data_IF_135100751042
#
_entry.id   IF_135100751042
#
_cell.length_a   1.000
_cell.length_b   1.000
_cell.length_c   1.000
_cell.angle_alpha   90.00
_cell.angle_beta   90.00
_cell.angle_gamma   90.00
#
_symmetry.space_group_name_H-M   'P 1'
#
loop_
_entity.id
_entity.type
_entity.pdbx_description
1 polymer ?
#
# COMPACT_ATOMS: atom_id res chain seq x y z
N UNK A 1 6.36 -11.66 -11.99
CA UNK A 1 5.10 -10.74 -11.35
C UNK A 1 4.48 -11.79 -10.78
N UNK A 2 4.14 -12.65 -11.05
CA UNK A 2 3.68 -14.10 -10.57
C UNK A 2 1.87 -14.04 -10.93
N UNK A 3 0.85 -14.23 -10.18
CA UNK A 3 -0.47 -13.92 -9.79
C UNK A 3 -0.52 -12.63 -10.13
N UNK A 4 -0.17 -11.42 -9.70
CA UNK A 4 -0.35 -10.05 -9.66
C UNK A 4 -0.95 -9.27 -10.96
N UNK A 5 -0.02 -9.61 -12.13
CA UNK A 5 -0.48 -9.74 -13.42
C UNK A 5 -0.89 -10.64 -14.34
N UNK A 6 -1.83 -10.32 -15.14
CA UNK A 6 -2.05 -11.12 -16.38
C UNK A 6 -0.97 -12.02 -17.03
N UNK A 7 -0.31 -10.42 -17.53
CA UNK A 7 0.81 -10.43 -18.87
C UNK A 7 2.35 -11.22 -17.90
N UNK A 8 1.83 -11.65 -16.46
CA UNK A 8 2.94 -12.61 -16.48
C UNK A 8 2.74 -13.89 -16.08
N UNK A 9 1.05 -14.12 -15.31
CA UNK A 9 0.77 -14.95 -14.98
C UNK A 9 -0.85 -15.23 -15.82
N UNK A 10 -0.95 -16.30 -16.67
CA UNK A 10 -2.09 -15.83 -17.68
C UNK A 10 -3.34 -16.49 -16.78
N UNK A 11 -3.09 -17.45 -16.09
CA UNK A 11 -4.52 -18.06 -15.32
C UNK A 11 -4.14 -18.17 -13.57
N UNK A 12 -4.57 -17.80 -12.65
CA UNK A 12 -4.48 -18.32 -11.33
C UNK A 12 -5.05 -19.44 -11.01
N UNK A 13 -6.04 -20.07 -11.86
CA UNK A 13 -6.92 -20.94 -11.75
C UNK A 13 -7.34 -20.98 -13.14
N UNK A 14 -7.34 -22.22 -13.42
CA UNK A 14 -7.69 -22.98 -15.03
C UNK A 14 -9.15 -23.19 -14.75
N UNK A 15 -9.74 -22.42 -15.62
CA UNK A 15 -11.83 -22.36 -16.06
C UNK A 15 -12.30 -21.16 -15.08
N UNK A 16 -11.83 -20.23 -14.70
CA UNK A 16 -11.58 -18.90 -14.07
C UNK A 16 -11.60 -18.17 -15.08
N UNK A 17 -12.26 -16.69 -14.66
CA UNK A 17 -11.71 -15.51 -15.65
C UNK A 17 -10.16 -15.26 -15.11
N UNK A 18 -9.26 -14.25 -15.56
CA UNK A 18 -8.14 -13.84 -15.50
C UNK A 18 -7.98 -12.84 -14.53
N UNK A 19 -7.05 -12.42 -13.48
CA UNK A 19 -6.97 -11.85 -12.62
C UNK A 19 -6.90 -10.27 -13.72
N UNK A 20 -6.60 -9.22 -12.86
CA UNK A 20 -6.88 -7.69 -13.25
C UNK A 20 -5.38 -7.98 -13.48
N UNK A 21 -5.33 -6.34 -14.26
CA UNK A 21 -3.72 -5.87 -14.55
C UNK A 21 -3.42 -4.86 -12.96
N UNK A 22 -1.96 -5.35 -13.17
CA UNK A 22 -0.85 -4.59 -12.27
C UNK A 22 -1.29 -2.54 -12.67
N UNK A 23 -0.65 -2.07 -11.59
CA UNK A 23 -0.80 -0.24 -12.29
C UNK A 23 0.23 0.10 -12.91
N UNK A 24 1.64 -0.80 -13.21
CA UNK A 24 2.60 -0.58 -14.09
C UNK A 24 1.76 -0.68 -15.60
N UNK A 25 1.14 -2.41 -15.77
CA UNK A 25 0.38 -2.54 -16.97
C UNK A 25 0.02 -1.14 -17.23
N UNK A 26 -1.57 -1.07 -16.66
CA UNK A 26 -2.55 0.03 -16.49
C UNK A 26 -2.05 1.49 -17.06
N UNK A 27 -0.93 1.93 -16.16
CA UNK A 27 -0.25 3.41 -15.98
C UNK A 27 0.45 3.36 -17.92
N UNK A 28 0.84 2.31 -18.32
CA UNK A 28 1.50 2.25 -19.77
C UNK A 28 0.27 2.37 -20.43
N UNK A 29 -1.13 1.46 -20.56
CA UNK A 29 -2.08 1.13 -21.69
C UNK A 29 -2.22 2.61 -21.39
N UNK A 30 -2.21 3.92 -20.51
CA UNK A 30 -2.99 4.85 -20.32
C UNK A 30 -4.01 5.28 -19.39
N UNK A 31 -4.33 3.83 -18.80
CA UNK A 31 -6.40 3.42 -18.34
C UNK A 31 -5.90 3.96 -16.36
N UNK A 32 -4.80 4.56 -16.27
CA UNK A 32 -4.68 5.38 -14.75
C UNK A 32 -4.13 6.52 -15.30
N UNK A 33 -4.65 7.47 -14.83
CA UNK A 33 -4.45 9.08 -15.62
C UNK A 33 -3.63 9.86 -14.24
N UNK A 34 -2.73 10.83 -14.60
CA UNK A 34 -2.00 11.12 -14.10
C UNK A 34 -2.22 11.75 -12.60
N UNK A 35 -3.60 12.38 -12.79
CA UNK A 35 -4.58 12.61 -11.45
C UNK A 35 -4.51 11.25 -10.15
N UNK A 36 -4.89 10.32 -10.69
CA UNK A 36 -4.74 9.02 -9.74
C UNK A 36 -3.47 8.37 -9.06
N UNK A 37 -2.46 9.23 -9.49
CA UNK A 37 -1.38 8.98 -9.26
C UNK A 37 -0.79 10.17 -8.06
N UNK A 38 -0.29 9.75 -7.10
CA UNK A 38 0.12 10.21 -5.79
C UNK A 38 1.79 10.49 -6.37
N UNK A 39 2.42 11.20 -6.33
CA UNK A 39 3.85 10.84 -6.39
C UNK A 39 4.76 12.04 -5.16
N UNK A 40 5.90 10.44 -4.40
CA UNK A 40 6.61 10.85 -3.54
C UNK A 40 8.05 10.91 -3.77
N UNK A 41 8.72 11.71 -3.42
CA UNK A 41 10.15 11.97 -3.29
C UNK A 41 10.88 10.98 -2.17
N UNK A 42 12.36 10.96 -2.78
CA UNK A 42 12.60 10.24 -1.77
C UNK A 42 13.32 10.94 -0.18
N UNK A 43 12.80 10.11 1.25
CA UNK A 43 12.54 10.70 2.44
C UNK A 43 11.15 11.30 2.31
N UNK A 44 10.37 11.99 1.54
CA UNK A 44 9.38 12.13 2.28
C UNK A 44 8.20 11.22 2.90
N UNK A 45 7.65 11.82 3.75
CA UNK A 45 6.60 11.75 4.23
C UNK A 45 5.20 11.93 3.67
N UNK A 46 4.29 11.25 3.39
CA UNK A 46 3.08 11.25 2.66
C UNK A 46 2.37 9.59 2.87
N UNK A 47 1.24 10.67 3.44
CA UNK A 47 -0.17 9.84 3.32
C UNK A 47 -0.92 9.36 1.87
N UNK A 48 -1.58 8.84 1.93
CA UNK A 48 -2.50 8.44 0.70
C UNK A 48 -3.54 7.32 0.80
N UNK A 49 -4.95 7.63 0.70
CA UNK A 49 -6.04 6.56 0.34
C UNK A 49 -5.96 6.15 -0.88
N UNK A 50 -6.10 4.84 -1.36
CA UNK A 50 -5.88 3.90 -2.30
C UNK A 50 -7.27 3.23 -2.63
N UNK A 51 -8.32 3.60 -3.86
CA UNK A 51 -8.81 2.82 -3.87
C UNK A 51 -8.69 1.45 -4.63
N UNK A 52 -9.47 0.64 -4.46
CA UNK A 52 -9.36 -0.80 -5.18
C UNK A 52 -8.89 -0.45 -5.95
N UNK A 53 -7.96 -1.49 -6.98
CA UNK A 53 -7.40 -1.23 -7.88
C UNK A 53 -8.56 -1.68 -9.28
N UNK A 54 -9.21 -2.79 -8.82
CA UNK A 54 -9.91 -3.61 -9.95
C UNK A 54 -10.94 -2.31 -10.22
N UNK A 55 -11.85 -1.92 -9.12
CA UNK A 55 -12.54 -0.59 -8.77
C UNK A 55 -12.48 0.62 -10.04
N UNK A 56 -11.40 0.90 -9.82
CA UNK A 56 -10.92 2.19 -9.86
C UNK A 56 -11.31 3.86 -9.19
N UNK A 57 -11.46 4.77 -9.54
CA UNK A 57 -11.34 5.78 -8.07
C UNK A 57 -10.69 6.66 -8.69
N UNK A 58 -10.68 7.73 -7.20
CA UNK A 58 -10.08 9.26 -7.55
C UNK A 58 -7.85 8.83 -7.20
N UNK A 59 -7.88 8.02 -6.62
CA UNK A 59 -6.83 7.67 -6.14
C UNK A 59 -6.07 6.26 -6.69
N UNK A 60 -5.56 5.85 -6.79
CA UNK A 60 -4.70 4.51 -7.63
C UNK A 60 -3.54 3.74 -7.37
N UNK A 61 -2.55 4.83 -7.40
CA UNK A 61 -1.14 4.72 -6.96
C UNK A 61 -0.35 5.53 -6.25
N UNK A 62 0.38 5.11 -5.33
CA UNK A 62 1.40 5.72 -5.05
C UNK A 62 2.82 5.67 -5.73
N UNK A 63 3.55 6.56 -6.61
CA UNK A 63 4.66 6.25 -6.89
C UNK A 63 5.57 7.00 -6.13
N UNK A 64 6.17 6.11 -5.86
CA UNK A 64 8.01 6.69 -4.80
C UNK A 64 9.23 6.59 -6.11
N UNK A 65 9.66 7.78 -5.83
CA UNK A 65 10.95 7.40 -6.67
C UNK A 65 11.85 6.97 -5.77
N UNK A 66 12.57 5.82 -5.98
CA UNK A 66 13.67 5.67 -5.16
C UNK A 66 14.86 5.83 -5.75
N UNK A 67 15.36 5.67 -6.77
CA UNK A 67 17.05 6.50 -7.72
C UNK A 67 16.78 6.99 -8.94
N UNK A 68 17.86 6.61 -9.23
CA UNK A 68 17.75 7.74 -10.75
C UNK A 68 17.35 6.68 -11.44
N UNK A 69 17.00 5.35 -11.58
CA UNK A 69 16.66 4.27 -12.51
C UNK A 69 15.67 3.10 -11.92
N UNK A 70 14.71 3.72 -10.71
CA UNK A 70 13.47 2.75 -10.07
C UNK A 70 13.60 3.27 -9.49
N UNK A 71 11.85 3.51 -9.66
CA UNK A 71 10.60 3.72 -8.78
C UNK A 71 9.39 2.63 -8.15
N UNK A 72 9.41 2.74 -7.04
CA UNK A 72 7.88 1.96 -6.57
C UNK A 72 6.85 2.59 -7.26
N UNK A 73 5.78 1.32 -7.15
CA UNK A 73 4.54 1.69 -7.15
C UNK A 73 3.55 0.54 -6.28
N UNK A 74 3.02 1.64 -5.58
CA UNK A 74 1.74 0.92 -4.54
C UNK A 74 0.55 1.16 -4.97
N UNK A 75 -0.23 -0.05 -4.72
CA UNK A 75 -1.18 -0.28 -5.05
C UNK A 75 -2.40 -1.33 -4.20
N UNK A 76 -3.83 -0.64 -4.29
CA UNK A 76 -4.01 -1.49 -3.34
C UNK A 76 -5.74 -2.30 -4.20
N UNK A 77 -4.75 -4.03 -4.11
CA UNK A 77 -5.33 -5.37 -4.20
C UNK A 77 -6.92 -6.01 -3.74
N UNK A 78 -7.74 -5.80 -4.06
CA UNK A 78 -9.23 -6.30 -3.09
C UNK A 78 -9.69 -7.57 -3.99
N UNK A 79 -9.92 -8.21 -3.10
CA UNK A 79 -10.99 -9.65 -3.89
C UNK A 79 -12.32 -9.39 -4.66
N UNK A 80 -12.21 -8.38 -5.47
CA UNK A 80 -13.40 -7.46 -6.16
C UNK A 80 -13.07 -7.64 -7.58
N UNK A 81 -14.04 -7.66 -8.72
CA UNK A 81 -14.07 -7.78 -10.01
C UNK A 81 -13.01 -9.02 -10.79
N UNK A 82 -12.10 -8.53 -11.28
CA UNK A 82 -11.11 -9.17 -12.15
C UNK A 82 -10.08 -9.96 -11.03
N UNK A 83 -9.97 -9.47 -9.94
CA UNK A 83 -9.07 -9.73 -8.74
C UNK A 83 -9.95 -10.17 -7.51
N UNK A 84 -10.30 -11.45 -7.53
CA UNK A 84 -11.71 -12.05 -7.08
C UNK A 84 -10.71 -13.43 -6.86
N UNK A 85 -10.14 -13.60 -7.40
CA UNK A 85 -9.20 -15.19 -7.68
C UNK A 85 -7.78 -14.78 -7.31
N UNK A 86 -7.34 -13.43 -6.97
CA UNK A 86 -5.94 -13.77 -6.40
C UNK A 86 -5.72 -14.57 -5.04
N UNK A 87 -4.40 -14.60 -4.93
CA UNK A 87 -4.05 -15.33 -3.64
C UNK A 87 -4.05 -14.75 -2.28
N UNK A 88 -3.70 -13.26 -2.62
CA UNK A 88 -4.04 -12.54 -0.93
C UNK A 88 -5.12 -11.22 -1.58
N UNK A 89 -5.03 -9.92 -0.49
CA UNK A 89 -5.35 -8.91 -0.58
C UNK A 89 -4.75 -8.12 0.23
N UNK A 90 -4.65 -6.46 0.00
CA UNK A 90 -4.01 -5.59 1.08
C UNK A 90 -3.30 -4.94 -0.45
N UNK A 91 -2.46 -3.97 0.12
CA UNK A 91 -1.19 -3.25 -0.49
C UNK A 91 -0.18 -4.22 -0.87
N UNK A 92 0.24 -3.87 -2.17
CA UNK A 92 1.13 -4.66 -3.04
C UNK A 92 1.83 -3.16 -3.76
N UNK A 93 3.47 -4.34 -3.42
CA UNK A 93 4.09 -3.08 -4.27
C UNK A 93 5.36 -3.33 -4.89
N UNK A 94 5.25 -2.87 -6.20
CA UNK A 94 5.82 -3.42 -7.29
C UNK A 94 7.17 -2.13 -7.88
N UNK A 95 8.41 -2.95 -7.83
CA UNK A 95 9.53 -2.13 -8.22
C UNK A 95 9.80 -2.15 -9.89
N UNK A 96 9.95 -0.92 -10.35
CA UNK A 96 9.92 -0.71 -11.47
C UNK A 96 11.39 0.01 -12.17
N UNK A 97 11.76 -1.07 -12.97
CA UNK A 97 13.33 -0.35 -13.52
C UNK A 97 12.68 -0.21 -14.79
N UNK A 98 12.22 1.14 -15.35
CA UNK A 98 11.78 1.57 -17.01
C UNK A 98 12.65 1.19 -18.12
N UNK A 99 13.91 1.31 -17.82
CA UNK A 99 14.87 1.43 -18.64
C UNK A 99 15.84 -0.42 -18.68
N UNK A 100 15.29 -1.50 -17.98
CA UNK A 100 15.63 -2.56 -18.33
C UNK A 100 14.79 -3.18 -19.79
N UNK A 101 15.98 -3.70 -20.06
CA UNK A 101 15.08 -4.95 -21.71
C UNK A 101 13.70 -5.82 -21.77
N UNK A 102 12.97 -5.87 -22.81
CA UNK A 102 12.00 -6.25 -22.31
C UNK A 102 12.51 -8.03 -22.27
N UNK A 103 11.29 -8.27 -21.54
CA UNK A 103 11.53 -10.18 -20.80
C UNK A 103 13.26 -10.20 -19.91
N UNK A 104 13.62 -9.32 -19.47
CA UNK A 104 14.65 -8.82 -18.49
C UNK A 104 13.67 -8.68 -17.11
N UNK A 105 12.41 -8.79 -17.31
CA UNK A 105 12.11 -8.43 -15.59
C UNK A 105 12.03 -7.11 -15.41
N UNK A 106 12.03 -5.75 -15.74
CA UNK A 106 11.63 -4.68 -15.44
C UNK A 106 10.77 -4.58 -14.75
N UNK A 107 10.27 -4.55 -14.00
CA UNK A 107 8.55 -5.13 -12.89
C UNK A 107 8.59 -6.55 -11.93
N UNK A 108 9.10 -6.28 -10.43
CA UNK A 108 9.53 -7.41 -9.67
C UNK A 108 8.19 -7.04 -8.44
N UNK A 109 7.59 -7.70 -8.19
CA UNK A 109 6.65 -7.82 -6.71
C UNK A 109 7.79 -7.58 -5.58
N UNK A 110 7.89 -6.77 -4.74
CA UNK A 110 8.37 -6.47 -3.53
C UNK A 110 7.27 -7.42 -2.63
N UNK A 111 7.67 -8.65 -2.52
CA UNK A 111 6.64 -9.69 -1.64
C UNK A 111 6.62 -9.35 -0.25
N UNK A 112 5.90 -9.75 1.03
CA UNK A 112 5.83 -8.95 2.27
C UNK A 112 6.16 -10.15 2.57
N UNK A 113 6.40 -11.45 2.04
CA UNK A 113 6.88 -12.75 2.41
C UNK A 113 7.55 -13.10 1.32
N UNK A 114 8.36 -13.89 1.56
CA UNK A 114 9.88 -14.53 0.06
C UNK A 114 8.94 -15.73 -0.10
N UNK A 115 8.50 -15.79 -1.06
CA UNK A 115 7.83 -17.03 -1.36
C UNK A 115 7.64 -17.37 -3.42
N UNK A 116 7.77 -18.75 -4.15
CA UNK A 116 8.07 -18.46 -5.06
C UNK A 116 6.71 -18.05 -5.87
N UNK A 117 5.31 -18.69 -5.18
CA UNK A 117 4.08 -18.36 -5.86
C UNK A 117 3.90 -17.12 -5.67
N UNK A 118 4.20 -16.18 -4.84
CA UNK A 118 3.82 -14.83 -4.52
C UNK A 118 2.28 -14.44 -3.91
N UNK A 119 2.07 -15.78 -3.20
CA UNK A 119 0.84 -15.91 -2.62
C UNK A 119 0.46 -15.11 -1.39
N UNK A 120 1.69 -14.54 -1.05
CA UNK A 120 1.61 -13.52 0.42
C UNK A 120 2.43 -12.79 0.29
N UNK A 121 2.10 -11.58 -0.75
CA UNK A 121 2.81 -10.86 -1.58
C UNK A 121 2.51 -9.46 -0.79
N UNK A 122 1.14 -9.38 -0.30
CA UNK A 122 0.45 -7.66 0.23
C UNK A 122 0.92 -7.79 1.68
N UNK A 123 0.85 -6.42 1.72
CA UNK A 123 1.49 -5.77 3.23
C UNK A 123 0.02 -5.51 3.84
N UNK A 124 -0.41 -5.81 5.15
CA UNK A 124 -1.54 -5.61 5.73
C UNK A 124 -1.41 -4.96 7.58
N UNK A 125 -2.02 -3.89 7.81
CA UNK A 125 -1.44 -3.34 9.13
C UNK A 125 -1.11 -4.08 10.16
N UNK A 126 -2.45 -5.13 10.39
CA UNK A 126 -2.71 -6.15 11.17
C UNK A 126 -1.87 -7.52 11.29
N UNK A 127 -0.96 -7.73 10.83
CA UNK A 127 -0.07 -8.34 10.29
C UNK A 127 1.18 -7.85 10.84
N UNK A 128 1.84 -8.46 11.57
CA UNK A 128 2.62 -8.09 12.04
C UNK A 128 4.43 -8.45 11.66
N UNK A 129 4.11 -9.07 10.80
CA UNK A 129 5.24 -9.69 10.06
C UNK A 129 5.16 -9.34 8.51
N UNK A 130 4.17 -8.20 8.40
CA UNK A 130 3.51 -7.77 6.84
C UNK A 130 3.08 -6.23 7.19
N UNK A 131 3.34 -5.66 8.22
CA UNK A 131 2.90 -4.29 8.14
C UNK A 131 3.85 -3.16 7.88
N UNK A 132 4.77 -3.50 6.76
CA UNK A 132 5.97 -2.78 7.10
C UNK A 132 6.88 -3.44 5.66
N UNK A 133 6.49 -2.61 4.82
CA UNK A 133 8.08 -2.77 3.70
C UNK A 133 8.93 -2.00 4.30
N UNK A 134 10.46 -2.24 4.20
CA UNK A 134 11.84 -1.16 4.23
C UNK A 134 12.71 -1.56 3.43
N UNK A 135 13.22 -0.65 2.65
CA UNK A 135 13.63 -0.44 1.74
C UNK A 135 15.15 0.44 2.68
N UNK A 136 16.03 0.03 3.16
CA UNK A 136 17.11 1.25 3.87
C UNK A 136 17.87 1.67 2.73
N UNK A 137 18.05 0.98 1.69
CA UNK A 137 18.88 1.76 0.55
C UNK A 137 18.51 2.95 -0.31
N UNK A 138 17.44 2.99 -0.25
CA UNK A 138 16.54 3.83 -0.45
C UNK A 138 15.50 5.14 0.73
N UNK A 139 16.65 5.02 1.51
CA UNK A 139 15.51 5.31 2.55
C UNK A 139 14.21 5.51 3.01
N UNK A 140 13.53 4.34 2.75
CA UNK A 140 12.03 3.91 2.38
C UNK A 140 11.62 3.41 3.33
N UNK A 141 10.12 3.34 3.73
CA UNK A 141 8.93 2.77 4.50
C UNK A 141 8.01 3.18 3.67
N UNK A 142 6.78 1.83 3.94
CA UNK A 142 5.86 2.20 3.35
C UNK A 142 4.83 0.96 4.18
N UNK A 143 4.21 1.64 4.69
CA UNK A 143 2.93 0.91 6.10
C UNK A 143 1.78 0.79 5.45
N UNK A 144 1.18 -0.34 5.31
CA UNK A 144 -0.07 -0.41 5.10
C UNK A 144 -0.91 -0.17 6.26
N UNK A 145 -1.99 1.03 5.95
CA UNK A 145 -2.95 1.35 7.10
C UNK A 145 -4.27 1.10 7.19
N UNK A 146 -5.13 1.97 7.99
CA UNK A 146 -6.37 1.60 8.28
C UNK A 146 -7.55 1.97 6.70
N UNK A 147 -8.67 1.19 6.97
CA UNK A 147 -9.60 1.72 5.77
C UNK A 147 -10.34 2.66 5.75
N UNK A 148 -10.64 3.65 5.03
CA UNK A 148 -11.72 4.70 5.05
C UNK A 148 -12.89 4.25 3.57
N UNK A 149 -13.85 3.51 4.25
CA UNK A 149 -15.13 3.21 3.74
C UNK A 149 -13.76 2.06 2.78
N UNK A 150 -13.98 1.98 1.17
CA UNK A 150 -13.40 1.12 0.46
C UNK A 150 -11.87 1.16 -0.09
N UNK A 151 -11.57 2.59 0.56
CA UNK A 151 -10.03 2.68 0.49
C UNK A 151 -8.60 2.30 1.34
N UNK A 152 -7.88 1.86 1.19
CA UNK A 152 -7.01 1.43 1.93
C UNK A 152 -5.89 2.57 2.12
N UNK A 153 -5.43 3.25 3.31
CA UNK A 153 -4.51 3.74 3.51
C UNK A 153 -3.23 3.64 3.48
N UNK A 154 -2.42 3.98 3.07
CA UNK A 154 -1.18 3.98 3.05
C UNK A 154 0.36 5.43 3.50
N UNK A 155 1.02 4.88 4.09
CA UNK A 155 1.87 5.70 4.80
C UNK A 155 3.17 5.49 4.04
N UNK A 156 3.90 6.34 2.91
CA UNK A 156 5.29 6.89 2.76
C UNK A 156 6.30 7.13 3.34
N UNK A 157 7.20 6.97 3.82
CA UNK A 157 8.01 7.40 5.06
C UNK A 157 9.06 7.01 5.28
N UNK A 158 10.20 7.15 5.86
CA UNK A 158 11.65 6.82 5.90
C UNK A 158 11.54 5.64 7.49
N UNK A 159 12.55 4.69 7.05
CA UNK A 159 12.64 3.44 8.54
C UNK A 159 12.82 4.08 9.95
N UNK A 160 13.22 5.17 10.59
CA UNK A 160 13.59 5.40 10.91
C UNK A 160 11.91 5.89 12.30
N UNK A 161 11.20 6.79 11.07
CA UNK A 161 9.72 6.88 11.59
C UNK A 161 8.57 5.82 11.37
N UNK A 162 9.28 4.77 10.61
CA UNK A 162 8.18 3.78 11.05
C UNK A 162 8.11 3.08 12.14
N UNK A 163 8.32 2.66 12.82
CA UNK A 163 8.21 2.28 13.76
C UNK A 163 6.96 3.31 14.94
N UNK A 164 7.51 4.56 14.92
CA UNK A 164 6.47 5.03 15.86
C UNK A 164 4.94 5.50 14.81
N UNK A 165 5.02 5.25 13.35
CA UNK A 165 3.82 5.47 12.46
C UNK A 165 3.46 4.23 12.51
N UNK A 166 3.70 3.06 12.65
CA UNK A 166 3.43 1.33 13.16
C UNK A 166 2.55 1.53 14.34
N UNK A 167 3.34 2.02 15.73
CA UNK A 167 2.51 2.18 16.79
C UNK A 167 1.13 2.72 16.46
N UNK A 168 1.35 4.27 16.10
CA UNK A 168 0.24 4.84 16.05
C UNK A 168 -1.51 4.36 14.94
N UNK A 169 -0.49 4.10 13.88
CA UNK A 169 -2.11 3.55 13.14
C UNK A 169 -2.43 1.89 13.42
N UNK A 170 -1.53 1.10 14.45
CA UNK A 170 -2.66 0.38 15.58
C UNK A 170 -3.37 0.56 16.18
N UNK A 171 -2.99 1.49 16.97
CA UNK A 171 -3.69 2.25 18.17
C UNK A 171 -5.11 3.01 17.34
N UNK A 172 -5.02 3.35 15.94
CA UNK A 172 -5.97 3.79 15.21
C UNK A 172 -6.69 2.80 14.93
N UNK A 173 -6.16 1.86 14.63
CA UNK A 173 -7.52 0.84 13.89
C UNK A 173 -8.37 0.28 15.14
N UNK A 174 -7.39 -0.01 16.05
CA UNK A 174 -7.88 -0.60 17.10
C UNK A 174 -9.32 0.46 17.72
N UNK A 175 -8.83 1.32 17.63
CA UNK A 175 -9.98 2.66 18.14
C UNK A 175 -11.19 2.25 17.31
N UNK A 176 -10.88 2.35 15.72
CA UNK A 176 -11.57 2.30 14.93
C UNK A 176 -12.74 0.80 14.80
N UNK A 177 -11.84 -0.04 15.10
CA UNK A 177 -12.58 -1.54 15.33
C UNK A 177 -13.30 -1.56 17.00
N UNK A 178 -12.70 -0.42 17.53
CA UNK A 178 -13.75 -0.80 19.10
C UNK A 178 -15.13 0.28 19.12
N UNK A 179 -15.37 1.32 18.43
CA UNK A 179 -16.46 2.00 18.34
C UNK A 179 -16.96 2.84 16.90
N UNK A 180 -18.18 3.40 17.40
CA UNK A 180 -18.92 4.37 15.97
C UNK A 180 -19.21 5.56 16.57
N UNK A 181 -18.75 5.95 18.18
CA UNK A 181 -19.34 6.56 19.17
C UNK A 181 -18.28 7.47 19.20
N UNK A 182 -16.70 7.30 19.03
CA UNK A 182 -15.75 8.27 19.17
C UNK A 182 -15.36 8.83 18.62
N UNK A 183 -16.16 9.48 17.38
CA UNK A 183 -15.82 9.74 16.01
C UNK A 183 -14.63 10.85 16.20
N UNK A 184 -15.13 11.67 17.28
CA UNK A 184 -14.18 13.16 17.41
C UNK A 184 -12.86 12.54 17.86
N UNK A 185 -12.55 11.68 18.74
CA UNK A 185 -11.34 11.01 19.03
C UNK A 185 -10.62 10.22 17.85
N UNK A 186 -11.45 9.38 17.08
CA UNK A 186 -10.75 9.34 16.06
C UNK A 186 -10.51 9.72 14.81
N UNK A 187 -11.53 10.85 14.65
CA UNK A 187 -10.87 11.72 13.90
C UNK A 187 -9.56 12.94 14.39
N UNK A 188 -9.48 13.14 15.38
CA UNK A 188 -8.06 13.62 16.17
C UNK A 188 -7.09 13.09 15.89
N UNK A 189 -6.80 12.07 16.32
CA UNK A 189 -6.25 10.88 16.26
C UNK A 189 -5.70 10.60 14.67
N UNK A 190 -6.30 10.25 13.88
CA UNK A 190 -6.12 10.15 12.16
C UNK A 190 -5.90 11.65 12.00
N UNK A 191 -5.88 13.17 12.36
CA UNK A 191 -5.54 14.30 11.91
C UNK A 191 -3.99 14.41 12.48
N UNK A 192 -3.71 13.93 13.55
CA UNK A 192 -2.29 14.14 14.00
C UNK A 192 -1.56 12.96 13.59
N UNK A 193 -1.80 11.94 12.84
CA UNK A 193 -1.36 10.95 12.46
C UNK A 193 -0.92 11.60 10.71
N UNK A 194 -1.87 12.63 10.39
CA UNK A 194 -1.75 12.96 9.27
C UNK A 194 -0.99 13.95 8.55
N UNK A 195 -0.98 15.15 10.08
CA UNK A 195 0.34 15.74 10.39
C UNK A 195 1.50 15.18 10.67
N UNK A 196 1.68 14.30 10.69
CA UNK A 196 3.03 13.73 11.04
C UNK A 196 3.73 13.51 12.34
N UNK A 197 2.53 13.33 13.42
CA UNK A 197 3.13 13.73 14.52
C UNK A 197 2.76 12.42 15.67
N UNK A 198 2.84 11.14 14.85
CA UNK A 198 3.13 9.97 15.13
C UNK A 198 2.54 9.89 16.60
N UNK A 199 3.56 9.89 17.80
CA UNK A 199 3.40 9.49 19.12
C UNK A 199 2.47 10.46 19.42
N UNK A 200 2.02 11.58 19.08
CA UNK A 200 0.32 12.45 19.68
C UNK A 200 -0.96 11.72 19.52
N UNK A 201 -0.67 11.67 17.49
CA UNK A 201 -1.80 10.72 17.13
C UNK A 201 -1.98 9.03 18.18
N UNK A 202 -0.59 8.12 18.50
CA UNK A 202 -0.45 7.08 19.33
C UNK A 202 -1.22 7.78 20.57
N UNK A 203 -0.76 8.54 21.27
CA UNK A 203 -1.52 8.85 22.93
C UNK A 203 -3.05 9.30 22.55
N UNK A 204 -3.74 10.07 21.57
CA UNK A 204 -4.78 10.51 21.23
C UNK A 204 -5.70 9.02 21.35
N UNK A 205 -5.13 7.98 20.60
CA UNK A 205 -5.76 7.00 19.91
C UNK A 205 -5.82 5.88 21.22
N UNK A 206 -4.50 5.87 21.76
CA UNK A 206 -4.72 5.06 23.17
C UNK A 206 -5.14 5.81 24.55
N UNK A 207 -5.70 6.47 24.85
CA UNK A 207 -6.15 7.24 26.02
C UNK A 207 -4.95 8.02 26.55
N UNK A 208 -4.16 8.33 26.47
CA UNK A 208 -2.91 8.67 27.34
C UNK A 208 -2.73 10.09 27.41
N UNK A 209 -3.13 10.78 26.51
CA UNK A 209 -3.36 11.93 26.51
C UNK A 209 -4.06 12.80 27.20
N UNK A 210 -5.00 12.28 27.41
CA UNK A 210 -5.64 13.12 28.89
C UNK A 210 -5.48 13.15 30.30
N UNK A 211 -4.51 13.54 31.10
CA UNK A 211 -4.25 14.16 32.22
C UNK A 211 -3.90 15.23 32.17
#
# INVERSE_FOLDING_TARGET
>A
MGPWDIMSKHFVEKGKPPQGLSSFTKIRLGWIKKQQVQFVKPGETSFALLSPLSKGGDHLVVKVLADKWSHYLVENRQPIGFDRILPDSGILILEVHPEAEDGTGGVKVKSAISSPSFDQATYKLEVSNRNVFVDKRNNLSIIPLWKEKENLGVLVTTPDRSKAAIHAALAIQKLIDQNSQNENIVNEAIAAFKNKEFEKSHDIASGKGGR
#
